data_IF_187930096468
#
_entry.id   IF_187930096468
#
_cell.length_a   1.000
_cell.length_b   1.000
_cell.length_c   1.000
_cell.angle_alpha   90.00
_cell.angle_beta   90.00
_cell.angle_gamma   90.00
#
_symmetry.space_group_name_H-M   'P 1'
#
loop_
_entity.id
_entity.type
_entity.pdbx_description
1 polymer ?
#
# COMPACT_ATOMS: atom_id res chain seq x y z
N UNK A 1 -7.93 -17.22 12.07
CA UNK A 1 -6.67 -16.25 12.24
C UNK A 1 -6.88 -15.75 10.62
N UNK A 2 -6.28 -14.56 10.80
CA UNK A 2 -6.56 -13.12 9.57
C UNK A 2 -5.28 -13.44 8.43
N UNK A 3 -5.94 -13.84 7.62
CA UNK A 3 -4.90 -13.86 6.89
C UNK A 3 -4.79 -12.87 5.80
N UNK A 4 -3.59 -12.05 5.49
CA UNK A 4 -3.70 -11.09 4.73
C UNK A 4 -3.95 -11.16 2.96
N UNK A 5 -4.33 -10.41 2.18
CA UNK A 5 -3.97 -11.22 0.95
C UNK A 5 -3.09 -11.54 0.62
N UNK A 6 -2.58 -11.80 -0.58
CA UNK A 6 -1.35 -12.13 -1.68
C UNK A 6 -1.11 -10.86 -2.35
N UNK A 7 0.49 -10.14 -2.07
CA UNK A 7 0.90 -8.90 -3.14
C UNK A 7 1.77 -9.03 -3.75
N UNK A 8 1.50 -8.48 -5.01
CA UNK A 8 2.62 -8.18 -6.07
C UNK A 8 3.14 -6.78 -5.84
N UNK A 9 4.60 -6.49 -5.79
CA UNK A 9 5.47 -5.48 -5.60
C UNK A 9 6.34 -5.79 -6.74
N UNK A 10 6.79 -4.59 -7.79
CA UNK A 10 7.74 -4.68 -8.40
C UNK A 10 9.40 -4.52 -7.63
N UNK A 11 9.84 -5.17 -8.59
CA UNK A 11 11.47 -4.92 -7.97
C UNK A 11 11.88 -3.58 -7.92
N UNK A 12 11.72 -2.68 -8.78
CA UNK A 12 12.07 -0.84 -8.58
C UNK A 12 11.18 -0.40 -7.56
N UNK A 13 9.85 -0.66 -7.22
CA UNK A 13 9.47 -0.40 -5.98
C UNK A 13 9.76 -1.18 -4.92
N UNK A 14 10.33 -2.28 -4.94
CA UNK A 14 10.78 -3.02 -3.37
C UNK A 14 12.10 -2.34 -3.36
N UNK A 15 13.23 -1.64 -4.33
CA UNK A 15 13.97 -1.15 -3.82
C UNK A 15 14.31 0.28 -3.11
N UNK A 16 12.83 1.05 -3.59
CA UNK A 16 12.95 2.54 -3.32
C UNK A 16 11.87 2.53 -1.90
N UNK A 17 11.41 1.30 -1.85
CA UNK A 17 10.94 1.16 -0.22
C UNK A 17 11.67 0.26 0.89
N UNK A 18 12.82 -0.07 0.45
CA UNK A 18 13.75 -0.75 1.07
C UNK A 18 14.87 0.58 1.97
N UNK A 19 14.80 1.47 0.51
CA UNK A 19 15.70 2.29 0.98
C UNK A 19 15.01 3.58 2.01
N UNK A 20 13.27 3.75 2.18
CA UNK A 20 12.74 4.93 2.76
C UNK A 20 12.74 3.96 3.84
N UNK A 21 12.11 3.16 4.42
CA UNK A 21 12.61 1.82 5.53
C UNK A 21 13.57 1.62 5.92
N UNK A 22 14.91 1.24 5.50
CA UNK A 22 16.23 1.41 6.21
C UNK A 22 16.42 2.45 6.99
N UNK A 23 16.01 3.54 6.10
CA UNK A 23 16.37 5.11 6.78
C UNK A 23 15.60 5.69 8.13
N UNK A 24 14.26 4.98 7.73
CA UNK A 24 13.65 5.45 8.72
C UNK A 24 14.10 5.37 10.14
N UNK A 25 14.12 6.34 11.07
CA UNK A 25 14.49 6.59 12.82
C UNK A 25 13.13 6.49 13.61
N UNK A 26 13.46 5.35 14.38
CA UNK A 26 12.66 5.07 15.40
C UNK A 26 11.53 4.18 15.03
N UNK A 27 10.72 4.11 16.17
CA UNK A 27 9.85 2.17 16.20
C UNK A 27 8.41 3.02 15.53
N UNK A 28 8.05 2.04 14.81
CA UNK A 28 6.70 1.95 14.27
C UNK A 28 5.81 0.75 13.57
N UNK A 29 4.99 0.45 14.27
CA UNK A 29 4.23 -0.31 13.94
C UNK A 29 3.89 -0.76 12.33
N UNK A 30 3.63 0.46 11.98
CA UNK A 30 3.57 0.59 10.42
C UNK A 30 4.87 0.06 9.99
N UNK A 31 6.08 0.58 10.36
CA UNK A 31 7.40 0.02 9.40
C UNK A 31 7.42 -1.39 9.35
N UNK A 32 7.29 -2.13 10.65
CA UNK A 32 7.03 -3.19 11.00
C UNK A 32 6.33 -4.27 9.93
N UNK A 33 4.88 -3.58 10.02
CA UNK A 33 4.35 -4.40 9.07
C UNK A 33 4.75 -4.78 7.78
N UNK A 34 5.22 -3.05 6.87
CA UNK A 34 5.11 -3.20 5.81
C UNK A 34 6.70 -3.99 5.69
N UNK A 35 7.23 -4.35 5.83
CA UNK A 35 8.75 -5.38 6.26
C UNK A 35 7.93 -6.63 6.08
N UNK A 36 6.89 -6.73 7.06
CA UNK A 36 6.23 -8.28 7.11
C UNK A 36 5.08 -8.51 5.62
N UNK A 37 5.26 -7.56 5.12
CA UNK A 37 4.46 -6.92 3.73
C UNK A 37 5.56 -7.56 2.42
N UNK A 38 6.66 -7.05 2.62
CA UNK A 38 7.86 -7.04 1.57
C UNK A 38 8.11 -8.95 1.68
N UNK A 39 8.83 -9.40 3.36
CA UNK A 39 8.57 -10.36 3.31
C UNK A 39 7.90 -11.31 2.38
N UNK A 40 6.54 -11.11 2.64
CA UNK A 40 5.65 -12.19 1.94
C UNK A 40 4.96 -11.78 0.82
N UNK A 41 6.02 -10.78 -0.20
CA UNK A 41 5.42 -10.09 -1.21
C UNK A 41 6.14 -11.24 -2.42
N UNK A 42 5.17 -10.77 -3.73
CA UNK A 42 6.04 -12.15 -4.68
C UNK A 42 6.15 -10.08 -5.48
N UNK A 43 7.96 -10.58 -5.75
CA UNK A 43 8.52 -9.55 -6.77
C UNK A 43 8.43 -9.98 -8.09
N UNK A 44 7.81 -8.69 -9.15
CA UNK A 44 8.22 -8.82 -10.66
C UNK A 44 8.78 -7.65 -10.85
N UNK A 45 9.49 -8.00 -12.55
CA UNK A 45 9.82 -7.25 -12.88
C UNK A 45 8.59 -5.80 -12.65
N UNK A 46 9.01 -4.56 -13.21
CA UNK A 46 8.05 -3.50 -13.26
C UNK A 46 7.13 -3.33 -14.68
N UNK A 47 8.11 -4.09 -15.80
CA UNK A 47 7.57 -4.01 -17.24
C UNK A 47 6.29 -5.00 -16.89
N UNK A 48 6.19 -6.73 -16.07
CA UNK A 48 5.39 -7.21 -15.91
C UNK A 48 4.71 -7.27 -14.99
N UNK A 49 4.29 -6.20 -13.83
CA UNK A 49 3.29 -6.04 -13.27
C UNK A 49 1.80 -5.75 -14.03
N UNK A 50 0.83 -6.88 -13.26
CA UNK A 50 -0.61 -6.36 -13.35
C UNK A 50 -0.73 -4.60 -13.22
N UNK A 51 -1.63 -4.69 -14.51
CA UNK A 51 -2.54 -3.35 -14.85
C UNK A 51 -3.57 -3.06 -13.29
N UNK A 52 -3.90 -3.97 -13.18
CA UNK A 52 -4.57 -4.24 -11.81
C UNK A 52 -4.13 -3.88 -10.30
N UNK A 53 -2.96 -3.95 -10.25
CA UNK A 53 -2.37 -3.83 -8.58
C UNK A 53 -1.81 -2.66 -8.68
N UNK A 54 -1.96 -2.70 -7.08
CA UNK A 54 -1.33 -1.27 -6.92
C UNK A 54 -0.08 -1.48 -6.38
N UNK A 55 0.55 0.13 -6.99
CA UNK A 55 2.24 0.26 -6.98
C UNK A 55 2.26 1.79 -6.66
N UNK A 56 4.01 2.04 -6.08
CA UNK A 56 3.59 3.85 -6.14
C UNK A 56 3.56 4.34 -6.94
N UNK A 57 2.90 5.55 -7.00
CA UNK A 57 2.57 6.21 -7.89
C UNK A 57 0.84 6.07 -8.80
N UNK A 58 0.37 4.60 -8.20
CA UNK A 58 -0.52 3.96 -8.93
C UNK A 58 -2.04 5.34 -8.14
N UNK A 59 -2.52 5.80 -9.15
CA UNK A 59 -4.17 6.03 -8.59
C UNK A 59 -4.78 5.04 -8.25
N UNK A 60 -5.70 5.51 -7.33
CA UNK A 60 -6.40 4.13 -6.48
C UNK A 60 -7.91 4.44 -6.05
N UNK A 61 -8.88 3.91 -6.09
CA UNK A 61 -10.00 4.27 -5.25
C UNK A 61 -9.84 3.21 -4.34
N UNK A 62 -10.66 3.65 -3.08
CA UNK A 62 -10.98 2.35 -2.23
C UNK A 62 -12.10 2.57 -1.55
N UNK A 63 -12.79 1.90 -0.82
CA UNK A 63 -13.60 2.12 -0.01
C UNK A 63 -13.11 1.29 1.15
N UNK A 64 -13.62 2.56 2.68
CA UNK A 64 -13.23 2.17 3.86
C UNK A 64 -14.45 1.71 4.19
N UNK A 65 -14.33 0.17 4.55
CA UNK A 65 -15.88 -1.17 4.66
C UNK A 65 -16.88 -0.23 6.58
N UNK A 66 -15.89 0.32 7.35
CA UNK A 66 -16.46 0.56 8.70
C UNK A 66 -17.27 1.90 8.28
N UNK A 67 -16.87 2.59 7.64
CA UNK A 67 -17.43 3.89 7.17
C UNK A 67 -18.85 4.30 5.43
N UNK A 68 -18.09 3.11 5.11
CA UNK A 68 -18.73 3.27 3.60
C UNK A 68 -18.31 4.03 2.91
N UNK A 69 -17.46 4.86 3.24
CA UNK A 69 -16.90 6.13 2.44
C UNK A 69 -15.96 5.34 1.28
N UNK A 70 -15.85 6.08 0.25
CA UNK A 70 -14.71 5.75 -1.06
C UNK A 70 -13.84 6.67 -0.95
N UNK A 71 -12.51 6.67 -1.16
CA UNK A 71 -11.48 7.94 -1.42
C UNK A 71 -10.70 7.45 -2.79
N UNK A 72 -10.18 8.59 -3.49
CA UNK A 72 -9.57 8.57 -4.57
C UNK A 72 -8.46 8.85 -4.20
N UNK A 73 -6.98 8.50 -4.02
CA UNK A 73 -5.76 8.77 -3.95
C UNK A 73 -4.71 8.53 -5.00
N UNK A 74 -3.42 8.93 -4.73
CA UNK A 74 -2.20 8.28 -5.20
C UNK A 74 -1.02 8.19 -4.41
N UNK A 75 -0.95 6.66 -3.98
CA UNK A 75 -0.05 5.82 -3.03
C UNK A 75 1.68 6.46 -4.15
N UNK A 76 1.93 6.87 -2.50
CA UNK A 76 3.33 8.01 -2.53
C UNK A 76 4.39 7.74 -1.71
N UNK A 77 5.77 8.02 -1.92
CA UNK A 77 6.90 7.78 -0.64
C UNK A 77 6.70 8.59 -0.09
N UNK A 78 6.88 9.14 1.30
CA UNK A 78 6.49 10.37 2.30
C UNK A 78 6.95 11.32 1.78
N UNK A 79 8.44 11.50 0.97
CA UNK A 79 8.55 12.95 0.88
C UNK A 79 8.05 13.49 -0.39
N UNK A 80 6.96 12.45 -0.76
CA UNK A 80 6.47 12.99 -2.39
C UNK A 80 5.06 13.47 -2.05
N UNK A 81 4.71 13.71 -0.25
CA UNK A 81 3.25 14.31 0.12
C UNK A 81 3.16 15.41 -0.26
N UNK A 82 3.73 16.25 -0.26
CA UNK A 82 3.59 18.07 -0.57
C UNK A 82 3.82 18.03 -1.76
N UNK A 83 4.21 17.23 -3.14
CA UNK A 83 4.08 17.64 -3.96
C UNK A 83 2.84 17.00 -5.51
N UNK A 84 2.46 15.44 -4.29
CA UNK A 84 1.54 14.92 -5.43
C UNK A 84 0.30 15.71 -5.06
N UNK A 85 -0.99 15.64 -5.69
CA UNK A 85 -2.15 16.20 -5.50
C UNK A 85 -2.78 14.73 -4.64
N UNK A 86 -3.51 14.64 -3.63
CA UNK A 86 -4.65 13.54 -3.47
C UNK A 86 -3.51 12.46 -2.88
N UNK A 87 -2.13 12.61 -2.71
CA UNK A 87 -0.81 11.59 -1.87
C UNK A 87 -1.84 11.19 -0.63
N UNK A 88 -1.49 9.87 -0.68
CA UNK A 88 -1.67 8.91 0.28
C UNK A 88 -0.48 8.13 0.96
N UNK A 89 0.44 8.65 1.51
CA UNK A 89 2.02 7.93 2.18
C UNK A 89 1.86 6.44 2.50
N UNK A 90 3.13 5.77 1.75
CA UNK A 90 2.76 4.15 1.99
C UNK A 90 3.29 4.21 3.70
N UNK A 91 3.58 5.14 4.76
CA UNK A 91 3.82 5.28 5.64
C UNK A 91 2.53 5.35 6.89
N UNK A 92 1.50 5.67 5.57
CA UNK A 92 0.45 5.82 6.45
C UNK A 92 -0.03 4.14 6.63
N UNK A 93 -1.60 3.96 7.68
CA UNK A 93 -1.96 2.23 8.08
C UNK A 93 -2.96 2.27 6.53
N UNK A 94 -3.47 3.18 5.76
CA UNK A 94 -4.10 2.98 4.54
C UNK A 94 -3.12 2.69 3.27
N UNK A 95 -2.33 3.23 3.28
CA UNK A 95 -1.03 3.28 2.10
C UNK A 95 -0.48 2.14 2.40
N UNK A 96 0.10 1.88 3.57
CA UNK A 96 0.62 0.30 3.89
C UNK A 96 -0.26 -1.07 3.48
N UNK A 97 -1.16 -0.30 3.88
CA UNK A 97 -2.56 -1.59 3.63
C UNK A 97 -2.88 -2.11 2.35
N UNK A 98 -3.08 -0.56 1.24
CA UNK A 98 -3.26 -0.81 -0.17
C UNK A 98 -2.31 -1.04 -0.89
N UNK A 99 -1.26 -1.15 -0.67
CA UNK A 99 0.35 -1.97 -1.33
C UNK A 99 0.18 -3.05 -2.38
N UNK A 100 0.22 -3.15 -3.51
CA UNK A 100 0.34 -4.53 -3.98
C UNK A 100 -1.19 -5.40 -3.90
N UNK A 101 -1.90 -4.41 -3.59
CA UNK A 101 -3.16 -5.36 -3.44
C UNK A 101 -3.83 -5.02 -5.11
N UNK A 102 -4.55 -6.29 -5.29
CA UNK A 102 -5.36 -6.33 -6.66
C UNK A 102 -6.84 -5.93 -6.77
N UNK A 103 -7.13 -5.17 -7.99
CA UNK A 103 -8.59 -4.75 -7.73
C UNK A 103 -9.24 -6.08 -7.36
N UNK A 104 -10.71 -5.69 -6.41
CA UNK A 104 -11.53 -6.22 -5.89
C UNK A 104 -10.87 -6.91 -4.74
N UNK A 105 -9.82 -7.19 -4.35
CA UNK A 105 -9.28 -7.27 -2.47
C UNK A 105 -9.74 -6.48 -1.80
N UNK A 106 -10.30 -7.06 -0.32
CA UNK A 106 -10.26 -6.68 0.83
C UNK A 106 -8.98 -7.22 1.67
N UNK A 107 -8.97 -5.89 2.48
CA UNK A 107 -8.09 -6.60 3.49
C UNK A 107 -8.26 -5.76 5.22
N UNK A 108 -8.05 -6.29 6.24
CA UNK A 108 -8.15 -6.03 7.41
C UNK A 108 -6.63 -5.82 8.03
N UNK A 109 -6.56 -4.50 8.17
CA UNK A 109 -5.18 -4.25 8.40
C UNK A 109 -5.01 -3.89 9.80
N UNK A 110 -4.07 -4.16 10.95
CA UNK A 110 -4.01 -3.92 12.17
C UNK A 110 -3.40 -2.96 12.53
N UNK A 111 -4.15 -1.86 13.20
CA UNK A 111 -4.45 -0.38 13.42
C UNK A 111 -4.99 -0.17 14.90
N UNK A 112 -3.47 0.14 15.93
CA UNK A 112 -4.22 0.31 17.71
C UNK A 112 -4.50 -0.39 17.96
N UNK A 113 -5.20 -1.71 18.00
CA UNK A 113 -6.25 -2.84 18.49
C UNK A 113 -7.00 -2.87 18.05
N UNK A 114 -7.19 -2.39 16.71
CA UNK A 114 -8.34 -2.78 15.70
C UNK A 114 -7.84 -3.32 14.49
N UNK A 115 -9.04 -2.99 13.43
CA UNK A 115 -8.84 -3.53 12.09
C UNK A 115 -8.95 -2.60 10.83
N UNK A 116 -8.55 -1.73 10.58
CA UNK A 116 -8.62 -1.20 8.88
C UNK A 116 -9.02 -2.21 8.01
N UNK A 117 -10.30 -2.07 7.46
CA UNK A 117 -11.26 -2.76 6.60
C UNK A 117 -11.20 -2.16 5.40
N UNK A 118 -10.47 -2.26 4.47
CA UNK A 118 -10.63 -1.41 3.44
C UNK A 118 -10.70 -2.54 2.19
N UNK A 119 -11.67 -2.14 0.92
CA UNK A 119 -11.48 -2.74 -0.11
C UNK A 119 -11.09 -1.82 -1.25
N UNK A 120 -10.30 -2.29 -2.33
CA UNK A 120 -9.49 -2.03 -3.37
C UNK A 120 -10.90 -1.74 -4.49
N UNK A 121 -11.09 -0.93 -4.87
CA UNK A 121 -12.41 -0.86 -6.01
C UNK A 121 -11.54 -0.31 -7.27
N UNK A 122 -10.45 0.53 -7.75
CA UNK A 122 -9.75 0.71 -9.34
C UNK A 122 -8.50 0.95 -8.45
N UNK A 123 -7.66 0.80 -9.98
CA UNK A 123 -6.32 0.99 -10.34
C UNK A 123 -5.88 1.89 -11.20
N UNK A 124 -5.29 2.86 -11.56
CA UNK A 124 -5.01 3.68 -12.44
C UNK A 124 -3.73 4.30 -12.44
N UNK A 125 -2.66 3.45 -13.70
CA UNK A 125 -1.08 4.41 -13.51
C UNK A 125 -1.03 5.80 -14.14
N UNK A 126 -0.77 6.26 -13.73
CA UNK A 126 -0.39 8.10 -14.02
C UNK A 126 0.99 8.36 -14.72
#
# INVERSE_FOLDING_TARGET
MNTLPPITVSTADRDRLFAVLDNFKGDSDQIDYLYDELARAQFVEADAMPEDVVTLGSRLRFRNEASGKEHERVLTLPHETQTVSDAISILTPAGAALLGLKVGDEIRWPHQGHFLRLQLLSVSRT
#
